data_IF_235218895417
#
_entry.id   IF_235218895417
#
_cell.length_a   1.000
_cell.length_b   1.000
_cell.length_c   1.000
_cell.angle_alpha   90.00
_cell.angle_beta   90.00
_cell.angle_gamma   90.00
#
_symmetry.space_group_name_H-M   'P 1'
#
loop_
_entity.id
_entity.type
_entity.pdbx_description
1 polymer ?
#
# COMPACT_ATOMS: atom_id res chain seq x y z
N UNK A 1 3.90 26.56 -7.76
CA UNK A 1 3.13 25.71 -8.23
C UNK A 1 1.54 26.01 -6.95
N UNK A 2 0.24 26.01 -7.19
CA UNK A 2 -0.40 26.42 -6.37
C UNK A 2 -1.09 25.16 -5.76
N UNK A 3 -0.92 24.72 -4.09
CA UNK A 3 -1.34 23.76 -3.41
C UNK A 3 -2.77 23.96 -3.10
N UNK A 4 -3.61 22.67 -3.82
CA UNK A 4 -4.92 22.47 -3.81
C UNK A 4 -5.12 21.83 -2.37
N UNK A 5 -5.59 22.79 -1.56
CA UNK A 5 -6.21 22.39 -0.12
C UNK A 5 -7.06 21.43 0.12
N UNK A 6 -8.50 20.99 -0.89
CA UNK A 6 -9.09 20.25 -0.90
C UNK A 6 -8.35 18.99 -0.85
N UNK A 7 -7.12 18.88 -1.45
CA UNK A 7 -6.64 17.49 -1.63
C UNK A 7 -5.99 16.87 -0.26
N UNK A 8 -5.79 17.74 0.40
CA UNK A 8 -4.83 17.79 1.63
C UNK A 8 -6.15 17.44 2.40
N UNK A 9 -7.81 17.80 2.58
CA UNK A 9 -8.62 17.35 3.70
C UNK A 9 -9.04 16.11 2.77
N UNK A 10 -9.27 15.58 1.21
CA UNK A 10 -9.54 14.70 0.90
C UNK A 10 -8.44 13.05 1.35
N UNK A 11 -7.48 13.27 1.79
CA UNK A 11 -6.22 12.71 2.33
C UNK A 11 -6.70 12.38 3.23
N UNK A 12 -6.74 13.43 4.37
CA UNK A 12 -6.95 13.38 5.37
C UNK A 12 -8.03 12.37 6.07
N UNK A 13 -9.13 12.79 5.41
CA UNK A 13 -10.49 11.93 5.68
C UNK A 13 -10.33 10.41 4.97
N UNK A 14 -9.45 10.36 3.94
CA UNK A 14 -9.22 9.09 3.65
C UNK A 14 -8.22 8.32 4.79
N UNK A 15 -6.96 8.54 5.33
CA UNK A 15 -6.63 8.08 6.50
C UNK A 15 -7.65 7.91 7.90
N UNK A 16 -8.30 8.70 8.01
CA UNK A 16 -8.86 8.62 9.10
C UNK A 16 -9.73 7.44 9.41
N UNK A 17 -10.20 7.22 7.65
CA UNK A 17 -11.38 6.13 7.34
C UNK A 17 -10.71 4.96 7.72
N UNK A 18 -9.30 4.86 7.26
CA UNK A 18 -8.32 3.48 7.52
C UNK A 18 -7.95 3.36 9.24
N UNK A 19 -8.23 4.08 9.81
CA UNK A 19 -8.17 4.45 11.20
C UNK A 19 -9.50 3.53 12.15
N UNK A 20 -10.72 4.09 11.61
CA UNK A 20 -12.07 3.63 11.95
C UNK A 20 -11.97 2.01 10.95
N UNK A 21 -11.81 2.02 9.92
CA UNK A 21 -11.96 0.94 9.34
C UNK A 21 -11.25 -0.20 9.96
N UNK A 22 -10.05 -0.23 11.13
CA UNK A 22 -9.39 -1.07 11.18
C UNK A 22 -9.39 -1.21 13.14
N UNK A 23 -9.45 -0.52 13.26
CA UNK A 23 -9.84 -0.17 15.02
C UNK A 23 -11.15 0.24 15.47
N UNK A 24 -12.16 0.39 14.63
CA UNK A 24 -13.49 1.23 15.49
C UNK A 24 -14.43 0.29 15.16
N UNK A 25 -14.58 -0.39 14.34
CA UNK A 25 -15.81 -1.32 13.56
C UNK A 25 -15.65 -2.63 13.23
N UNK A 26 -16.43 -3.26 13.99
CA UNK A 26 -16.64 -4.79 14.08
C UNK A 26 -16.36 -5.12 12.95
N UNK A 27 -15.96 -6.52 12.53
CA UNK A 27 -15.39 -7.38 11.70
C UNK A 27 -17.15 -7.74 10.83
N UNK A 28 -17.96 -8.00 11.39
CA UNK A 28 -19.56 -7.99 11.16
C UNK A 28 -20.44 -7.19 10.40
N UNK A 29 -19.61 -5.24 10.69
CA UNK A 29 -20.72 -4.50 10.27
C UNK A 29 -20.63 -4.08 8.80
N UNK A 30 -21.78 -3.82 8.55
CA UNK A 30 -22.18 -3.38 6.89
C UNK A 30 -21.51 -2.02 6.63
N UNK A 31 -21.13 -1.79 7.84
CA UNK A 31 -20.40 -0.13 7.85
C UNK A 31 -18.95 -0.47 7.07
N UNK A 32 -18.67 -1.40 8.02
CA UNK A 32 -16.94 -1.57 7.80
C UNK A 32 -16.43 -1.80 6.08
N UNK A 33 -17.24 -2.73 5.98
CA UNK A 33 -17.25 -3.47 4.33
C UNK A 33 -17.82 -2.03 3.37
N UNK A 34 -18.45 -1.36 3.71
CA UNK A 34 -18.41 0.00 3.08
C UNK A 34 -17.43 0.85 3.31
N UNK A 35 -16.60 1.05 4.40
CA UNK A 35 -15.70 1.71 4.28
C UNK A 35 -14.51 0.88 3.74
N UNK A 36 -14.07 -0.04 3.44
CA UNK A 36 -13.25 -0.71 2.79
C UNK A 36 -13.58 -0.53 1.60
N UNK A 37 -14.40 -0.76 0.22
CA UNK A 37 -14.73 -0.30 -0.49
C UNK A 37 -14.27 0.72 -1.50
N UNK A 38 -14.09 1.70 -0.71
CA UNK A 38 -13.74 2.89 -1.59
C UNK A 38 -12.39 3.77 -0.61
N UNK A 39 -12.26 3.55 0.61
CA UNK A 39 -11.10 4.36 1.51
C UNK A 39 -9.54 4.13 0.47
N UNK A 40 -9.35 2.68 0.15
CA UNK A 40 -8.34 2.24 -0.83
C UNK A 40 -8.41 3.23 -2.59
N UNK A 41 -9.17 2.51 -3.53
CA UNK A 41 -9.61 3.52 -4.53
C UNK A 41 -9.19 4.91 -4.58
N UNK A 42 -9.82 5.48 -2.69
CA UNK A 42 -9.98 6.73 -2.90
C UNK A 42 -8.35 7.39 -3.07
N UNK A 43 -7.55 6.39 -2.30
CA UNK A 43 -5.73 6.90 -2.20
C UNK A 43 -5.38 6.95 -3.30
N UNK A 44 -5.80 5.42 -4.23
CA UNK A 44 -4.90 5.66 -5.67
C UNK A 44 -5.72 6.51 -6.72
N UNK A 45 -6.62 7.23 -6.46
CA UNK A 45 -7.14 8.39 -7.10
C UNK A 45 -6.85 9.66 -6.97
N UNK A 46 -6.40 10.08 -5.82
CA UNK A 46 -6.08 11.49 -5.29
C UNK A 46 -4.18 10.73 -5.71
N UNK A 47 -3.88 9.94 -5.56
CA UNK A 47 -2.12 9.54 -6.03
C UNK A 47 -2.25 9.96 -7.59
N UNK A 48 -3.28 9.67 -8.68
CA UNK A 48 -3.21 9.57 -9.95
C UNK A 48 -3.35 11.15 -10.49
N UNK A 49 -4.25 11.83 -9.39
CA UNK A 49 -4.62 13.48 -10.08
C UNK A 49 -3.12 14.44 -9.44
N UNK A 50 -2.48 14.08 -8.44
CA UNK A 50 -1.25 14.23 -8.31
C UNK A 50 -0.31 14.29 -9.11
N UNK A 51 0.03 13.17 -9.56
CA UNK A 51 0.88 12.36 -10.63
C UNK A 51 0.78 14.13 -11.73
N UNK A 52 2.24 14.16 -12.04
CA UNK A 52 2.66 15.24 -13.40
C UNK A 52 3.43 14.41 -13.72
N UNK A 53 3.12 14.22 -14.99
CA UNK A 53 4.19 14.11 -16.11
C UNK A 53 5.05 14.80 -16.10
N UNK A 54 6.78 14.20 -15.47
CA UNK A 54 7.91 15.22 -15.74
C UNK A 54 8.70 14.55 -16.70
N UNK A 55 9.52 15.30 -17.10
CA UNK A 55 10.45 15.23 -18.43
C UNK A 55 11.20 14.33 -18.14
N UNK A 56 11.67 13.91 -16.91
CA UNK A 56 12.74 12.56 -16.52
C UNK A 56 12.92 11.68 -17.56
N UNK A 57 13.55 11.01 -18.31
CA UNK A 57 14.29 9.64 -19.00
C UNK A 57 13.51 8.67 -17.71
N UNK A 58 12.68 7.77 -18.34
CA UNK A 58 12.07 6.64 -18.01
C UNK A 58 12.48 5.59 -16.78
N UNK A 59 14.27 5.67 -17.24
CA UNK A 59 15.27 4.82 -15.88
C UNK A 59 15.52 5.79 -14.62
N UNK A 60 15.76 7.25 -14.92
CA UNK A 60 15.59 7.96 -13.72
C UNK A 60 14.38 8.02 -12.89
N UNK A 61 13.37 7.75 -13.85
CA UNK A 61 11.74 8.01 -13.09
C UNK A 61 11.83 7.32 -12.04
N UNK A 62 12.11 5.51 -12.80
CA UNK A 62 12.21 4.04 -12.03
C UNK A 62 13.19 4.56 -10.63
N UNK A 63 14.09 4.44 -11.25
CA UNK A 63 15.22 4.64 -9.93
C UNK A 63 14.79 5.74 -8.75
N UNK A 64 14.15 6.81 -8.73
CA UNK A 64 13.14 7.19 -8.11
C UNK A 64 12.16 7.17 -7.17
N UNK A 65 11.32 6.40 -8.19
CA UNK A 65 10.31 5.74 -7.84
C UNK A 65 10.81 4.33 -6.99
N UNK A 66 12.08 3.45 -7.23
CA UNK A 66 11.93 2.54 -6.10
C UNK A 66 12.68 3.08 -5.09
N UNK A 67 13.86 3.84 -4.86
CA UNK A 67 14.06 4.76 -3.64
C UNK A 67 12.56 4.92 -2.83
N UNK A 68 12.10 5.63 -3.55
CA UNK A 68 10.52 6.55 -2.69
C UNK A 68 9.71 5.62 -2.25
N UNK A 69 9.43 4.37 -3.05
CA UNK A 69 7.99 3.21 -2.81
C UNK A 69 8.87 1.93 -2.00
N UNK A 70 9.45 0.94 -3.38
CA UNK A 70 9.81 -0.05 -2.93
C UNK A 70 11.14 -0.28 -2.00
N UNK A 71 11.99 0.75 -1.99
CA UNK A 71 13.09 0.26 -0.70
C UNK A 71 12.16 0.52 0.41
N UNK A 72 11.71 1.35 0.82
CA UNK A 72 10.84 1.29 2.12
C UNK A 72 10.01 0.19 2.74
N UNK A 73 9.46 -0.17 1.71
CA UNK A 73 8.22 -1.46 1.40
C UNK A 73 9.48 -3.00 2.01
N UNK A 74 10.85 -2.51 1.17
CA UNK A 74 11.38 -4.02 1.78
C UNK A 74 11.91 -3.87 3.10
N UNK A 75 12.44 -2.44 3.26
CA UNK A 75 12.84 -2.56 4.89
C UNK A 75 11.65 -2.67 5.60
N UNK A 76 10.78 -2.25 5.95
CA UNK A 76 9.53 -2.64 6.71
C UNK A 76 9.05 -3.81 6.62
N UNK A 77 9.10 -4.71 5.53
CA UNK A 77 8.99 -6.03 5.71
C UNK A 77 9.86 -6.95 6.24
N UNK A 78 10.84 -6.95 5.98
CA UNK A 78 12.46 -7.02 6.35
C UNK A 78 12.48 -6.98 7.66
N UNK A 79 12.45 -5.66 8.49
CA UNK A 79 12.45 -5.24 9.76
C UNK A 79 11.08 -6.25 10.64
N UNK A 80 10.38 -6.60 9.91
CA UNK A 80 9.28 -6.93 10.70
C UNK A 80 9.60 -8.45 10.64
N UNK A 81 9.83 -8.84 9.32
CA UNK A 81 10.30 -10.23 9.18
C UNK A 81 11.13 -10.91 10.47
N UNK A 82 12.02 -10.38 10.46
CA UNK A 82 13.52 -10.50 11.37
C UNK A 82 13.16 -10.18 13.25
N UNK A 83 12.06 -9.33 13.09
CA UNK A 83 11.34 -9.15 14.81
C UNK A 83 10.84 -10.60 14.85
N UNK A 84 9.54 -11.37 13.99
CA UNK A 84 9.25 -11.87 13.55
C UNK A 84 9.69 -13.42 14.33
N UNK A 85 10.89 -13.63 13.60
CA UNK A 85 11.83 -14.78 13.50
C UNK A 85 12.64 -14.92 14.93
N UNK A 86 12.93 -13.58 15.14
CA UNK A 86 13.68 -13.45 16.62
C UNK A 86 12.11 -13.77 17.97
N UNK A 87 11.66 -13.23 17.84
CA UNK A 87 10.51 -13.45 18.88
C UNK A 87 9.96 -15.16 18.70
N UNK A 88 9.80 -15.57 17.45
CA UNK A 88 9.35 -17.03 17.60
C UNK A 88 10.65 -17.91 17.95
N UNK A 89 11.77 -17.57 18.10
CA UNK A 89 12.94 -18.62 18.42
C UNK A 89 12.97 -18.20 20.08
N UNK A 90 12.25 -17.10 20.69
CA UNK A 90 12.76 -16.78 21.88
C UNK A 90 12.01 -17.11 22.59
N UNK A 91 9.83 -16.87 22.09
CA UNK A 91 9.17 -16.69 23.21
C UNK A 91 8.57 -18.51 22.80
N UNK A 92 8.23 -18.58 21.52
CA UNK A 92 7.70 -19.48 20.92
C UNK A 92 8.77 -20.81 21.24
N UNK A 93 7.84 -21.79 22.15
CA UNK A 93 8.68 -23.34 22.48
C UNK A 93 7.78 -24.31 21.65
N UNK A 94 7.59 -24.15 20.70
CA UNK A 94 6.66 -24.85 19.88
C UNK A 94 7.38 -25.08 18.77
N UNK A 95 7.03 -26.35 18.01
CA UNK A 95 8.03 -26.81 16.35
C UNK A 95 7.63 -25.64 15.40
N UNK A 96 8.80 -25.32 15.31
CA UNK A 96 9.03 -24.15 14.48
C UNK A 96 9.23 -24.33 13.00
N UNK A 97 7.66 -24.42 12.47
CA UNK A 97 7.03 -24.58 11.09
C UNK A 97 8.14 -23.56 10.29
N UNK A 98 8.48 -24.21 9.92
CA UNK A 98 9.87 -23.55 8.51
C UNK A 98 8.54 -22.67 7.53
N UNK A 99 7.82 -23.32 7.08
CA UNK A 99 6.67 -22.87 6.14
C UNK A 99 6.23 -21.35 6.54
N UNK A 100 5.78 -21.67 7.75
CA UNK A 100 4.99 -20.19 8.55
C UNK A 100 6.03 -19.01 8.59
N UNK A 101 7.35 -19.80 8.91
CA UNK A 101 8.52 -18.56 9.27
C UNK A 101 8.89 -17.86 8.52
N UNK A 102 9.39 -18.82 7.38
CA UNK A 102 10.82 -18.53 6.30
C UNK A 102 9.57 -18.34 4.89
N UNK A 103 8.85 -19.47 4.05
CA UNK A 103 8.42 -19.47 3.07
C UNK A 103 7.13 -18.66 2.78
N UNK A 104 6.16 -18.42 3.51
CA UNK A 104 5.07 -17.68 3.29
C UNK A 104 5.78 -16.07 3.37
N UNK A 105 6.21 -16.10 4.08
CA UNK A 105 6.83 -14.65 4.11
C UNK A 105 7.78 -14.35 3.34
N UNK A 106 8.49 -14.86 2.99
CA UNK A 106 9.30 -14.88 1.76
C UNK A 106 8.48 -14.67 0.27
N UNK A 107 7.64 -15.74 -0.04
CA UNK A 107 6.74 -15.37 -1.12
C UNK A 107 5.33 -14.00 -1.30
N UNK A 108 5.52 -13.99 0.12
CA UNK A 108 4.04 -12.80 0.49
C UNK A 108 5.34 -10.98 0.20
N UNK A 109 6.01 -11.31 0.32
CA UNK A 109 7.49 -10.12 0.20
C UNK A 109 7.36 -9.81 -1.77
N UNK A 110 7.71 -10.98 -1.97
CA UNK A 110 7.45 -11.29 -3.55
C UNK A 110 6.65 -10.72 -4.65
N UNK A 111 5.11 -10.84 -3.70
CA UNK A 111 3.75 -10.96 -4.42
C UNK A 111 3.30 -9.80 -4.04
N UNK A 112 3.69 -9.26 -2.59
CA UNK A 112 3.34 -8.32 -2.38
C UNK A 112 1.70 -8.23 -1.83
N UNK A 113 1.76 -9.55 -1.35
CA UNK A 113 0.21 -10.20 -1.51
C UNK A 113 -0.56 -11.00 -0.13
N UNK A 114 -1.14 -11.33 0.61
CA UNK A 114 -1.73 -12.08 1.32
C UNK A 114 -2.76 -13.14 0.85
N UNK A 115 -1.91 -14.15 1.02
CA UNK A 115 -2.83 -15.71 0.44
C UNK A 115 -2.76 -17.34 1.26
N UNK A 116 -3.09 -18.03 1.13
CA UNK A 116 -3.17 -19.27 1.60
C UNK A 116 -1.81 -19.76 1.57
N UNK A 117 -0.85 -19.48 0.23
CA UNK A 117 0.20 -19.59 -0.08
C UNK A 117 1.56 -18.29 0.69
N UNK A 118 0.94 -17.33 1.36
CA UNK A 118 1.81 -16.02 1.12
C UNK A 118 1.67 -15.17 2.41
N UNK A 119 2.39 -14.61 2.83
CA UNK A 119 1.61 -13.99 4.48
C UNK A 119 2.78 -13.13 4.67
N UNK A 120 2.54 -12.01 3.76
CA UNK A 120 3.62 -10.45 4.56
C UNK A 120 3.17 -9.85 6.06
N UNK A 121 4.35 -10.24 6.53
CA UNK A 121 4.76 -9.49 7.26
C UNK A 121 4.21 -8.17 7.74
N UNK A 122 3.94 -7.39 6.81
CA UNK A 122 3.16 -6.05 7.30
C UNK A 122 2.55 -6.09 6.12
N UNK A 123 1.27 -6.39 6.29
CA UNK A 123 0.05 -6.36 5.38
C UNK A 123 -0.40 -4.77 4.46
N UNK A 124 0.04 -3.94 5.42
CA UNK A 124 -0.72 -2.76 4.93
C UNK A 124 0.68 -2.09 3.62
N UNK A 125 1.52 -2.22 4.32
CA UNK A 125 2.69 -1.91 2.98
C UNK A 125 2.89 -1.96 1.33
N UNK A 126 1.11 -3.35 1.18
CA UNK A 126 1.25 -4.15 -0.23
C UNK A 126 0.59 -2.49 -0.83
N UNK A 127 0.00 -1.53 -0.31
CA UNK A 127 0.06 -0.50 -1.31
C UNK A 127 1.03 0.71 -1.70
N UNK A 128 2.06 0.38 -1.00
CA UNK A 128 3.55 0.65 -2.03
C UNK A 128 3.78 0.45 -2.88
N UNK A 129 3.59 -0.96 -3.07
CA UNK A 129 3.75 -1.75 -4.69
C UNK A 129 2.84 -1.22 -5.47
N UNK A 130 1.46 -0.97 -4.59
CA UNK A 130 0.35 -0.81 -5.49
C UNK A 130 0.32 0.70 -6.67
N UNK A 131 1.33 1.17 -5.61
CA UNK A 131 1.05 3.21 -5.91
C UNK A 131 2.23 2.75 -6.86
N UNK A 132 3.74 2.04 -6.90
CA UNK A 132 5.03 1.98 -7.48
C UNK A 132 4.31 1.51 -8.94
N UNK A 133 3.21 0.36 -9.15
CA UNK A 133 2.89 -0.01 -10.53
C UNK A 133 2.19 0.75 -11.22
N UNK A 134 0.92 2.03 -10.69
CA UNK A 134 0.14 2.59 -11.11
C UNK A 134 1.32 4.18 -11.66
N UNK A 135 2.11 4.01 -10.53
CA UNK A 135 3.33 5.41 -10.99
C UNK A 135 3.50 5.00 -12.20
N UNK A 136 3.99 3.62 -13.00
CA UNK A 136 4.91 3.22 -13.62
C UNK A 136 3.15 2.91 -14.95
N UNK A 137 2.48 2.70 -14.45
CA UNK A 137 1.49 3.06 -15.61
C UNK A 137 1.34 4.35 -15.87
N UNK A 138 0.67 5.04 -15.57
CA UNK A 138 0.62 6.59 -15.50
C UNK A 138 2.14 7.53 -16.25
N UNK A 139 3.09 6.78 -16.43
CA UNK A 139 4.64 7.39 -17.05
C UNK A 139 4.09 7.08 -18.78
N UNK A 140 3.48 5.88 -18.86
CA UNK A 140 3.09 5.47 -20.09
C UNK A 140 1.35 5.96 -20.57
N UNK A 141 1.10 6.10 -19.58
CA UNK A 141 -0.60 6.55 -20.45
C UNK A 141 -0.93 7.81 -19.89
N UNK A 142 -1.28 8.98 -20.76
CA UNK A 142 -1.64 10.39 -20.37
C UNK A 142 -2.98 10.44 -19.80
N UNK A 143 -3.47 10.01 -18.44
CA UNK A 143 -3.95 10.04 -18.08
C UNK A 143 -5.00 11.78 -17.68
N UNK A 144 -6.17 11.95 -18.31
CA UNK A 144 -6.74 13.33 -18.00
C UNK A 144 -7.31 13.64 -17.05
N UNK A 145 -6.83 15.00 -16.04
CA UNK A 145 -7.25 15.12 -15.03
C UNK A 145 -9.02 15.33 -14.92
N UNK A 146 -9.39 15.70 -15.53
CA UNK A 146 -10.58 16.16 -15.59
C UNK A 146 -11.79 14.57 -15.44
N UNK A 147 -11.11 13.28 -16.27
CA UNK A 147 -11.49 12.20 -15.43
C UNK A 147 -11.80 11.75 -14.46
N UNK A 148 -10.92 11.88 -13.46
CA UNK A 148 -10.62 11.81 -12.44
C UNK A 148 -11.06 12.57 -11.15
N UNK A 149 -11.36 13.63 -11.45
CA UNK A 149 -12.42 14.49 -10.47
C UNK A 149 -13.56 13.64 -10.66
N UNK A 150 -14.81 13.55 -11.28
CA UNK A 150 -16.02 12.83 -11.04
C UNK A 150 -15.94 11.77 -10.31
N UNK A 151 -14.52 10.88 -10.43
CA UNK A 151 -14.41 9.22 -9.48
C UNK A 151 -14.18 9.99 -8.02
N UNK A 152 -13.56 11.06 -8.02
CA UNK A 152 -13.69 11.69 -5.96
C UNK A 152 -14.69 12.28 -5.82
N UNK A 153 -15.73 12.59 -6.44
CA UNK A 153 -16.80 12.70 -6.21
C UNK A 153 -18.26 12.38 -6.03
N UNK A 154 -17.86 11.20 -6.74
CA UNK A 154 -18.76 9.27 -6.48
C UNK A 154 -18.63 9.14 -4.89
#
# INVERSE_FOLDING_TARGET
MKREVWVDYAKSIAIFLVIVGHAGLPESSSLRQFVYSFHMPAFFIISGYLFKKTDIRFKDFINKNIKQLVVPFLIFNLLLWLYLIVFACVFDNQNINIDRLFVKPFIGIILGCDSFISSMPNTPCWFLICLFVIRCACYFVKINKTVLLPMLLL
#
